data_IF_755658778480
#
_entry.id   IF_755658778480
#
_cell.length_a   1.000
_cell.length_b   1.000
_cell.length_c   1.000
_cell.angle_alpha   90.00
_cell.angle_beta   90.00
_cell.angle_gamma   90.00
#
_symmetry.space_group_name_H-M   'P 1'
#
loop_
_entity.id
_entity.type
_entity.pdbx_description
1 polymer ?
#
# COMPACT_ATOMS: atom_id res chain seq x y z
N UNK A 1 -9.54 -66.92 13.31
CA UNK A 1 -10.73 -65.81 13.52
C UNK A 1 -10.45 -64.16 13.10
N UNK A 2 -8.74 -64.28 13.72
CA UNK A 2 -8.24 -62.82 13.72
C UNK A 2 -7.77 -61.82 12.90
N UNK A 3 -7.70 -62.12 11.42
CA UNK A 3 -7.90 -62.31 9.76
C UNK A 3 -8.84 -60.90 10.12
N UNK A 4 -10.57 -61.33 10.11
CA UNK A 4 -11.48 -60.30 9.47
C UNK A 4 -11.56 -58.97 10.09
N UNK A 5 -10.92 -58.95 11.67
CA UNK A 5 -11.04 -57.65 12.40
C UNK A 5 -10.05 -56.79 12.39
N UNK A 6 -9.00 -57.61 11.69
CA UNK A 6 -7.36 -56.75 11.64
C UNK A 6 -8.01 -55.67 10.21
N UNK A 7 -8.20 -56.77 9.06
CA UNK A 7 -8.59 -55.75 7.63
C UNK A 7 -9.78 -54.89 8.06
N UNK A 8 -10.90 -55.00 8.76
CA UNK A 8 -11.85 -54.20 9.35
C UNK A 8 -11.94 -52.73 9.71
N UNK A 9 -10.53 -53.07 10.76
CA UNK A 9 -9.99 -52.09 10.89
C UNK A 9 -9.08 -50.78 10.17
N UNK A 10 -8.30 -51.35 9.78
CA UNK A 10 -7.83 -51.11 8.23
C UNK A 10 -8.58 -50.15 7.08
N UNK A 11 -9.57 -50.79 6.87
CA UNK A 11 -10.88 -50.24 6.18
C UNK A 11 -11.68 -48.67 6.55
N UNK A 12 -11.43 -49.06 8.01
CA UNK A 12 -11.95 -47.59 9.39
C UNK A 12 -10.96 -46.67 9.14
N UNK A 13 -9.81 -46.50 9.21
CA UNK A 13 -8.60 -45.83 9.60
C UNK A 13 -8.60 -45.09 8.09
N UNK A 14 -8.20 -46.15 7.07
CA UNK A 14 -8.04 -45.44 5.75
C UNK A 14 -9.66 -44.66 4.84
N UNK A 15 -11.01 -44.62 5.82
CA UNK A 15 -12.34 -44.26 5.65
C UNK A 15 -12.23 -43.24 6.21
N UNK A 16 -11.71 -42.74 7.80
CA UNK A 16 -11.40 -41.78 8.34
C UNK A 16 -10.04 -40.64 7.48
N UNK A 17 -9.12 -41.17 7.17
CA UNK A 17 -8.11 -40.60 6.97
C UNK A 17 -8.64 -39.62 5.65
N UNK A 18 -9.47 -40.48 4.82
CA UNK A 18 -10.08 -39.82 3.55
C UNK A 18 -10.84 -38.75 3.79
N UNK A 19 -12.03 -39.00 4.82
CA UNK A 19 -12.86 -38.33 5.03
C UNK A 19 -11.98 -36.94 5.90
N UNK A 20 -10.99 -37.22 6.61
CA UNK A 20 -10.31 -36.11 6.99
C UNK A 20 -8.85 -34.89 5.89
N UNK A 21 -8.78 -35.68 5.32
CA UNK A 21 -8.25 -35.00 3.86
C UNK A 21 -9.04 -34.47 2.93
N UNK A 22 -10.31 -34.72 2.86
CA UNK A 22 -11.27 -34.22 2.10
C UNK A 22 -11.72 -32.95 3.20
N UNK A 23 -11.67 -33.06 4.39
CA UNK A 23 -12.34 -31.56 5.21
C UNK A 23 -11.09 -30.51 5.27
N UNK A 24 -10.24 -31.30 5.30
CA UNK A 24 -8.85 -29.97 5.47
C UNK A 24 -8.53 -29.29 3.93
N UNK A 25 -8.60 -30.10 3.12
CA UNK A 25 -8.68 -29.61 1.41
C UNK A 25 -10.10 -28.40 1.38
N UNK A 26 -11.06 -28.69 1.67
CA UNK A 26 -12.28 -27.33 1.80
C UNK A 26 -11.80 -26.35 2.56
N UNK A 27 -10.99 -26.65 4.53
CA UNK A 27 -10.67 -25.31 4.83
C UNK A 27 -9.47 -24.46 4.34
N UNK A 28 -8.32 -25.03 3.39
CA UNK A 28 -7.49 -23.87 2.81
C UNK A 28 -8.20 -23.06 1.40
N UNK A 29 -9.21 -24.07 0.77
CA UNK A 29 -9.58 -23.55 -0.60
C UNK A 29 -10.20 -22.57 0.08
N UNK A 30 -10.94 -22.27 0.96
CA UNK A 30 -11.91 -21.19 1.47
C UNK A 30 -10.96 -19.84 1.92
N UNK A 31 -9.66 -20.43 2.48
CA UNK A 31 -9.06 -19.27 3.39
C UNK A 31 -8.19 -19.00 1.79
N UNK A 32 -8.22 -19.38 0.44
CA UNK A 32 -7.37 -18.90 -0.17
C UNK A 32 -8.62 -17.91 -1.01
N UNK A 33 -9.94 -18.52 -1.13
CA UNK A 33 -10.48 -17.75 -1.82
C UNK A 33 -10.99 -16.15 -1.16
N UNK A 34 -10.71 -16.38 0.38
CA UNK A 34 -10.85 -15.16 1.19
C UNK A 34 -9.69 -14.06 0.76
N UNK A 35 -8.48 -14.74 0.69
CA UNK A 35 -7.49 -13.65 0.26
C UNK A 35 -7.97 -13.44 -0.75
N UNK A 36 -8.22 -14.36 -2.33
CA UNK A 36 -8.47 -13.82 -3.67
C UNK A 36 -9.42 -12.66 -3.61
N UNK A 37 -10.50 -12.77 -3.06
CA UNK A 37 -11.55 -12.05 -3.17
C UNK A 37 -11.13 -10.37 -2.25
N UNK A 38 -10.26 -10.65 -1.23
CA UNK A 38 -9.39 -9.44 -0.81
C UNK A 38 -8.63 -8.54 -1.44
N UNK A 39 -7.69 -9.29 -2.16
CA UNK A 39 -6.76 -8.48 -3.16
C UNK A 39 -7.29 -7.89 -4.61
N UNK A 40 -8.27 -8.89 -4.77
CA UNK A 40 -9.56 -8.18 -6.03
C UNK A 40 -9.83 -6.78 -5.41
N UNK A 41 -10.18 -6.38 -4.19
CA UNK A 41 -11.01 -5.36 -4.21
C UNK A 41 -10.00 -5.00 -3.77
N UNK A 42 -8.98 -4.77 -3.20
CA UNK A 42 -8.02 -4.11 -2.85
C UNK A 42 -7.22 -3.51 -4.31
N UNK A 43 -7.36 -4.01 -5.25
CA UNK A 43 -6.58 -3.90 -6.52
C UNK A 43 -8.31 -3.05 -7.38
N UNK A 44 -9.14 -3.22 -6.93
CA UNK A 44 -10.27 -2.43 -7.68
C UNK A 44 -10.34 -0.95 -7.28
N UNK A 45 -10.04 -1.28 -5.95
CA UNK A 45 -9.98 0.35 -5.48
C UNK A 45 -9.27 1.41 -5.72
N UNK A 46 -8.04 0.22 -5.66
CA UNK A 46 -6.66 0.85 -6.29
C UNK A 46 -6.47 1.85 -7.59
N UNK A 47 -7.13 0.73 -8.65
CA UNK A 47 -7.67 1.68 -10.00
C UNK A 47 -8.63 2.74 -10.14
N UNK A 48 -9.54 2.39 -9.47
CA UNK A 48 -10.70 3.36 -8.67
C UNK A 48 -9.71 4.81 -8.62
N UNK A 49 -9.47 5.14 -7.39
CA UNK A 49 -8.23 5.89 -6.75
C UNK A 49 -7.30 6.45 -7.60
N UNK A 50 -6.49 5.54 -8.78
CA UNK A 50 -5.49 6.26 -9.60
C UNK A 50 -6.06 6.87 -10.30
N UNK A 51 -7.29 6.03 -10.96
CA UNK A 51 -7.50 6.64 -12.39
C UNK A 51 -8.14 8.18 -11.66
N UNK A 52 -8.96 8.42 -10.57
CA UNK A 52 -9.71 9.74 -10.02
C UNK A 52 -8.65 10.89 -10.05
N UNK A 53 -7.50 10.28 -9.17
CA UNK A 53 -6.25 11.14 -8.72
C UNK A 53 -5.44 11.42 -10.24
N UNK A 54 -5.64 10.74 -11.38
CA UNK A 54 -5.18 11.30 -12.64
C UNK A 54 -6.37 12.31 -12.88
N UNK A 55 -7.53 12.42 -13.12
CA UNK A 55 -8.16 13.50 -12.86
C UNK A 55 -8.41 14.83 -12.62
N UNK A 56 -7.87 14.30 -11.38
CA UNK A 56 -7.44 15.25 -10.08
C UNK A 56 -5.99 15.97 -10.44
N UNK A 57 -5.35 15.57 -11.39
CA UNK A 57 -3.66 15.53 -11.43
C UNK A 57 -3.14 17.28 -11.10
N UNK A 58 -3.91 17.72 -11.94
CA UNK A 58 -3.75 19.26 -11.61
C UNK A 58 -4.17 19.67 -10.46
N UNK A 59 -4.90 19.94 -9.69
CA UNK A 59 -5.27 20.06 -8.12
C UNK A 59 -4.08 19.56 -7.28
N UNK A 60 -3.80 17.77 -7.72
CA UNK A 60 -2.99 17.65 -6.51
C UNK A 60 -1.65 17.86 -6.58
N UNK A 61 -1.16 17.89 -7.97
CA UNK A 61 0.10 19.01 -8.38
C UNK A 61 0.12 20.00 -8.00
N UNK A 62 -0.67 20.82 -7.87
CA UNK A 62 -0.37 22.56 -7.54
C UNK A 62 -0.79 22.28 -5.56
N UNK A 63 -1.54 21.52 -5.18
CA UNK A 63 -1.27 21.44 -4.07
C UNK A 63 0.38 21.17 -3.32
N UNK A 64 0.51 19.78 -4.03
CA UNK A 64 1.95 19.22 -3.70
C UNK A 64 3.48 20.44 -4.06
N UNK A 65 3.24 21.35 -4.88
CA UNK A 65 4.17 22.23 -5.33
C UNK A 65 3.63 23.42 -4.42
N UNK A 66 3.18 23.90 -3.79
CA UNK A 66 3.06 24.79 -3.13
C UNK A 66 4.40 25.05 -2.02
N UNK A 67 4.95 24.61 -1.37
CA UNK A 67 6.16 24.04 -0.81
C UNK A 67 7.33 25.56 -1.34
N UNK A 68 7.39 24.63 -2.70
CA UNK A 68 8.13 25.05 -4.03
C UNK A 68 7.90 26.80 -4.32
N UNK A 69 7.01 27.08 -4.27
CA UNK A 69 6.30 28.18 -4.42
C UNK A 69 6.48 29.41 -3.66
N UNK A 70 6.39 29.14 -2.67
CA UNK A 70 6.98 29.56 -1.26
C UNK A 70 8.61 30.09 -0.96
N UNK A 71 8.84 28.88 -1.66
CA UNK A 71 10.34 28.80 -1.78
C UNK A 71 11.16 29.79 -3.24
N UNK A 72 10.32 30.46 -4.02
CA UNK A 72 10.60 30.93 -5.36
C UNK A 72 11.54 30.13 -6.17
N UNK A 73 10.65 28.93 -6.30
CA UNK A 73 11.53 27.38 -7.11
C UNK A 73 10.87 27.75 -8.39
N UNK A 74 11.24 27.75 -9.48
CA UNK A 74 10.71 27.27 -10.71
C UNK A 74 10.90 26.03 -11.37
N UNK A 75 10.17 24.90 -11.80
CA UNK A 75 10.60 23.79 -11.88
C UNK A 75 9.90 24.09 -13.34
N UNK A 76 11.22 23.38 -13.82
CA UNK A 76 11.46 22.58 -15.42
C UNK A 76 10.55 21.62 -15.89
N UNK A 77 9.93 21.81 -17.14
CA UNK A 77 10.47 20.31 -17.80
C UNK A 77 10.93 20.35 -18.84
N UNK A 78 11.64 19.34 -19.09
CA UNK A 78 12.76 18.69 -20.08
C UNK A 78 12.05 18.69 -21.67
N UNK A 79 11.06 18.05 -21.36
CA UNK A 79 10.36 17.05 -22.69
C UNK A 79 8.62 17.77 -22.82
N UNK A 80 8.47 17.63 -23.71
CA UNK A 80 6.75 17.79 -23.36
C UNK A 80 6.07 16.86 -22.93
N UNK A 81 6.63 15.16 -23.12
CA UNK A 81 6.03 14.15 -22.69
C UNK A 81 6.27 13.65 -21.26
N UNK A 82 6.82 14.50 -20.45
CA UNK A 82 7.32 14.54 -19.08
C UNK A 82 6.18 15.26 -18.28
N UNK A 83 6.06 16.19 -18.63
CA UNK A 83 4.27 16.76 -17.54
C UNK A 83 3.38 15.41 -17.75
N UNK A 84 3.14 14.67 -19.11
CA UNK A 84 2.29 13.81 -18.73
C UNK A 84 3.01 12.61 -17.77
N UNK A 85 4.12 11.87 -17.56
CA UNK A 85 4.56 11.51 -17.23
C UNK A 85 4.28 11.66 -15.87
N UNK A 86 4.86 12.51 -15.25
CA UNK A 86 5.32 13.21 -13.96
C UNK A 86 3.41 13.13 -13.53
N UNK A 87 2.38 13.42 -14.02
CA UNK A 87 1.12 12.96 -13.59
C UNK A 87 0.63 11.52 -13.49
N UNK A 88 1.26 11.11 -14.50
CA UNK A 88 0.86 9.07 -14.55
C UNK A 88 1.40 8.68 -13.27
N UNK A 89 2.36 8.78 -12.80
CA UNK A 89 3.59 8.76 -11.95
C UNK A 89 2.46 9.18 -10.56
N UNK A 90 2.37 10.37 -10.61
CA UNK A 90 1.78 10.94 -9.23
C UNK A 90 0.18 10.11 -8.78
N UNK A 91 -0.62 10.13 -10.22
CA UNK A 91 -1.59 9.10 -9.84
C UNK A 91 -1.44 7.92 -9.39
N UNK A 92 -0.58 7.19 -9.88
CA UNK A 92 -0.23 5.85 -9.68
C UNK A 92 -0.13 6.25 -7.77
N UNK A 93 1.14 7.05 -7.45
CA UNK A 93 1.20 7.03 -6.18
C UNK A 93 0.35 7.36 -5.10
N UNK A 94 -0.67 8.50 -5.68
CA UNK A 94 -1.76 8.64 -4.59
C UNK A 94 -2.60 7.85 -4.36
N UNK A 95 -2.81 6.94 -5.51
CA UNK A 95 -3.31 5.66 -5.15
C UNK A 95 -3.05 5.05 -4.53
N UNK A 96 -1.45 4.46 -4.31
CA UNK A 96 -0.94 3.44 -3.25
C UNK A 96 -1.12 4.10 -2.02
N UNK A 97 -0.66 5.45 -1.70
CA UNK A 97 -1.24 5.99 -0.53
C UNK A 97 -2.24 5.97 0.12
N UNK A 98 -3.10 5.93 -1.07
CA UNK A 98 -4.78 6.06 -0.58
C UNK A 98 -5.40 4.82 -0.02
N UNK A 99 -5.18 3.72 -0.68
CA UNK A 99 -4.93 2.22 -1.08
C UNK A 99 -4.26 1.62 -0.78
N UNK A 100 -3.31 1.67 0.08
CA UNK A 100 -2.01 0.68 1.44
C UNK A 100 -2.75 1.25 2.38
N UNK A 101 -3.78 1.76 2.96
CA UNK A 101 -4.04 1.67 4.46
C UNK A 101 -5.05 0.42 4.57
N UNK A 102 -6.16 0.92 2.91
CA UNK A 102 -7.33 0.06 2.72
C UNK A 102 -6.86 -1.46 2.52
N UNK A 103 -5.85 -1.75 2.09
CA UNK A 103 -5.21 -3.01 2.40
C UNK A 103 -4.72 -3.91 3.17
N UNK A 104 -3.97 -2.76 4.18
CA UNK A 104 -3.44 -3.41 5.24
C UNK A 104 -4.53 -3.66 6.50
N UNK A 105 -6.13 -2.52 6.48
CA UNK A 105 -7.15 -3.27 6.97
C UNK A 105 -7.72 -4.27 6.46
N UNK A 106 -7.76 -4.66 5.09
CA UNK A 106 -7.73 -5.96 4.68
C UNK A 106 -7.34 -7.15 5.17
N UNK A 107 -5.86 -7.20 5.16
CA UNK A 107 -5.16 -8.23 5.41
C UNK A 107 -5.22 -8.22 6.81
N UNK A 108 -5.16 -7.26 7.55
CA UNK A 108 -5.25 -7.57 9.36
C UNK A 108 -6.26 -8.44 9.90
N UNK A 109 -7.83 -7.66 8.88
CA UNK A 109 -8.92 -8.39 8.91
C UNK A 109 -8.85 -10.16 8.28
N UNK A 110 -8.05 -10.38 7.65
CA UNK A 110 -7.48 -12.05 7.19
C UNK A 110 -7.16 -12.82 8.05
N UNK A 111 -5.86 -12.04 8.73
CA UNK A 111 -5.16 -12.64 9.89
C UNK A 111 -6.23 -12.71 11.01
N UNK A 112 -7.44 -12.05 11.07
CA UNK A 112 -8.44 -12.11 12.28
C UNK A 112 -8.79 -13.43 13.05
N UNK A 113 -8.99 -14.48 11.99
CA UNK A 113 -9.37 -15.82 12.29
C UNK A 113 -8.38 -16.55 13.13
N UNK A 114 -6.81 -15.75 12.96
CA UNK A 114 -5.90 -16.86 13.51
C UNK A 114 -5.15 -16.41 14.81
N UNK A 115 -6.25 -15.21 15.38
CA UNK A 115 -5.83 -14.68 16.61
C UNK A 115 -6.72 -15.03 18.06
N UNK A 116 -5.38 -15.46 18.77
CA UNK A 116 -6.34 -15.53 20.01
C UNK A 116 -7.35 -14.83 20.77
N UNK A 117 -8.47 -15.41 21.70
CA UNK A 117 -9.52 -14.81 22.06
C UNK A 117 -9.29 -12.91 22.86
N UNK A 118 -8.39 -13.71 24.14
CA UNK A 118 -7.49 -11.92 24.25
C UNK A 118 -6.99 -11.40 23.43
N UNK A 119 -6.28 -11.92 22.21
CA UNK A 119 -5.13 -10.73 21.87
C UNK A 119 -6.29 -9.65 20.70
N UNK A 120 -7.79 -10.15 20.09
CA UNK A 120 -8.53 -9.94 19.52
C UNK A 120 -9.01 -8.21 19.73
N UNK A 121 -8.55 -7.68 20.92
CA UNK A 121 -9.16 -6.57 21.42
C UNK A 121 -8.12 -5.35 21.22
N UNK A 122 -6.94 -6.20 21.26
CA UNK A 122 -5.51 -4.84 20.70
C UNK A 122 -5.60 -4.91 18.95
N UNK A 123 -5.76 -6.08 18.77
CA UNK A 123 -6.05 -6.27 17.04
C UNK A 123 -6.65 -5.33 16.50
N UNK A 124 -8.03 -4.93 17.02
CA UNK A 124 -9.14 -4.12 16.56
C UNK A 124 -8.58 -2.70 16.80
N UNK A 125 -7.99 -2.54 17.92
CA UNK A 125 -7.19 -1.23 18.12
C UNK A 125 -6.32 -0.93 17.00
N UNK A 126 -5.39 -1.89 16.86
CA UNK A 126 -4.21 -2.01 16.00
C UNK A 126 -5.31 -1.91 14.23
N UNK A 127 -6.20 -2.27 13.77
CA UNK A 127 -6.81 -1.88 12.55
C UNK A 127 -7.08 -0.61 12.50
N UNK A 128 -7.95 0.00 13.34
CA UNK A 128 -8.55 1.27 13.72
C UNK A 128 -7.27 2.40 13.33
N UNK A 129 -6.07 2.20 14.40
CA UNK A 129 -5.19 2.46 14.57
C UNK A 129 -4.18 3.11 12.81
N UNK A 130 -3.70 1.82 12.32
CA UNK A 130 -3.13 1.90 10.86
C UNK A 130 -3.48 2.59 10.03
N UNK A 131 -4.67 3.08 9.50
CA UNK A 131 -5.26 3.91 8.49
C UNK A 131 -4.88 5.27 9.08
N UNK A 132 -5.07 5.52 10.30
CA UNK A 132 -4.95 6.86 10.85
C UNK A 132 -3.46 6.97 11.15
N UNK A 133 -2.43 6.20 11.49
CA UNK A 133 -1.19 6.46 11.22
C UNK A 133 -0.39 6.71 10.44
N UNK A 134 -0.70 5.84 9.39
CA UNK A 134 -0.50 6.50 7.77
C UNK A 134 -0.98 7.57 7.40
N UNK A 135 -1.69 8.06 7.22
CA UNK A 135 -2.64 9.47 6.95
C UNK A 135 -1.68 10.37 7.77
N UNK A 136 -1.23 10.46 8.82
CA UNK A 136 -1.09 11.02 9.59
C UNK A 136 0.74 11.21 9.44
N UNK A 137 0.87 9.66 9.12
CA UNK A 137 2.61 9.79 8.80
C UNK A 137 2.83 10.55 7.81
N UNK A 138 1.95 10.05 6.39
CA UNK A 138 2.55 10.27 4.82
C UNK A 138 1.90 12.33 4.91
N UNK A 139 1.19 12.78 5.91
CA UNK A 139 1.18 14.39 6.23
C UNK A 139 2.19 14.96 6.61
N UNK A 140 2.58 14.58 7.96
CA UNK A 140 3.71 14.82 8.41
C UNK A 140 5.04 14.69 8.00
N UNK A 141 5.10 13.82 6.59
CA UNK A 141 6.16 13.32 5.94
C UNK A 141 6.12 14.76 4.53
N UNK A 142 4.88 14.92 4.54
CA UNK A 142 4.83 16.09 3.46
C UNK A 142 5.26 17.61 4.12
N UNK A 143 4.47 17.64 5.76
CA UNK A 143 4.53 19.09 6.23
C UNK A 143 5.94 19.44 6.64
N UNK A 144 6.48 18.61 7.37
CA UNK A 144 7.93 18.26 7.94
C UNK A 144 9.11 17.96 6.97
N UNK A 145 8.88 16.81 6.67
CA UNK A 145 10.19 16.23 5.57
C UNK A 145 10.55 16.96 4.47
N UNK A 146 9.31 17.37 3.71
CA UNK A 146 9.62 17.77 2.15
C UNK A 146 10.65 19.45 2.69
N UNK A 147 10.14 20.25 3.67
CA UNK A 147 11.04 21.50 3.52
C UNK A 147 12.12 21.23 3.89
N UNK A 148 12.73 20.10 4.67
CA UNK A 148 13.92 19.90 5.43
C UNK A 148 14.40 19.14 4.40
N UNK A 149 14.33 18.43 3.75
CA UNK A 149 14.91 17.64 2.38
C UNK A 149 15.21 18.89 1.44
N UNK A 150 14.32 18.94 0.96
CA UNK A 150 14.58 21.12 0.12
C UNK A 150 15.76 21.66 0.42
N UNK A 151 15.73 21.91 2.08
CA UNK A 151 16.60 23.02 2.49
C UNK A 151 17.75 22.46 2.04
N UNK A 152 18.27 20.81 2.47
CA UNK A 152 19.47 20.30 2.60
C UNK A 152 20.11 19.99 1.10
N UNK A 153 18.83 19.88 0.34
CA UNK A 153 19.86 19.98 -1.00
C UNK A 153 20.14 21.09 -1.77
N UNK A 154 19.23 21.96 -1.27
CA UNK A 154 19.41 23.44 -1.92
C UNK A 154 20.79 24.38 -1.24
N UNK A 155 21.27 23.58 0.23
CA UNK A 155 22.70 23.68 0.74
C UNK A 155 23.30 23.19 0.55
N UNK A 156 23.25 21.48 0.16
CA UNK A 156 24.53 21.17 -0.54
C UNK A 156 24.42 21.57 -2.32
N UNK A 157 23.61 21.97 -2.72
CA UNK A 157 24.08 22.48 -3.99
C UNK A 157 24.71 24.11 -3.76
N UNK A 158 24.86 24.55 -2.64
CA UNK A 158 26.02 25.65 -3.36
C UNK A 158 26.98 25.17 -2.43
N UNK A 159 27.95 25.53 -3.66
CA UNK A 159 29.66 25.73 -3.36
C UNK A 159 30.41 25.58 -4.50
N UNK A 160 29.79 25.19 -5.73
CA UNK A 160 30.31 24.64 -6.60
C UNK A 160 29.81 25.43 -8.22
N UNK A 161 29.39 26.82 -7.95
CA UNK A 161 29.37 27.55 -9.66
C UNK A 161 28.26 26.82 -10.27
N UNK A 162 27.47 25.73 -9.97
CA UNK A 162 26.39 25.37 -10.58
C UNK A 162 24.75 25.44 -9.77
N UNK A 163 24.43 26.28 -10.61
CA UNK A 163 22.67 26.46 -10.39
C UNK A 163 21.78 25.13 -10.40
N UNK A 164 21.29 24.50 -9.41
CA UNK A 164 20.43 23.72 -9.44
C UNK A 164 18.92 23.41 -10.21
N UNK A 165 18.89 23.08 -11.43
CA UNK A 165 18.04 23.02 -12.54
C UNK A 165 16.59 21.86 -11.76
N UNK A 166 15.45 22.40 -11.02
CA UNK A 166 14.95 21.56 -10.68
C UNK A 166 13.27 21.06 -11.50
N UNK A 167 13.58 19.49 -11.62
CA UNK A 167 12.66 18.99 -12.80
C UNK A 167 11.64 18.79 -12.09
N UNK A 168 10.10 18.97 -12.77
CA UNK A 168 9.09 18.44 -12.40
C UNK A 168 8.63 17.22 -12.02
N UNK A 169 9.02 16.05 -12.61
CA UNK A 169 9.05 14.85 -12.49
C UNK A 169 9.70 14.17 -11.07
N UNK A 170 10.99 14.86 -10.97
CA UNK A 170 12.16 14.21 -10.99
C UNK A 170 11.64 15.08 -9.18
N UNK A 171 10.93 16.27 -8.75
CA UNK A 171 10.71 16.44 -7.30
C UNK A 171 9.42 16.10 -6.77
N UNK A 172 8.09 15.82 -7.60
CA UNK A 172 7.53 14.61 -7.54
C UNK A 172 7.43 13.22 -7.42
N UNK A 173 8.66 12.71 -8.03
CA UNK A 173 8.80 11.38 -7.37
C UNK A 173 9.86 11.34 -6.15
N UNK A 174 10.53 12.56 -5.82
CA UNK A 174 10.92 12.84 -4.54
C UNK A 174 10.06 12.47 -3.23
N UNK A 175 9.27 13.61 -3.27
CA UNK A 175 8.01 14.12 -2.76
C UNK A 175 7.16 12.64 -2.24
N UNK A 176 6.70 11.83 -3.77
CA UNK A 176 5.97 10.59 -3.22
C UNK A 176 6.85 9.23 -2.47
N UNK A 177 8.16 9.38 -2.68
CA UNK A 177 9.73 8.93 -2.23
C UNK A 177 9.10 8.90 -0.80
N UNK A 178 9.83 10.33 -0.42
CA UNK A 178 9.30 10.50 1.24
C UNK A 178 7.89 10.21 1.85
N UNK A 179 6.75 10.22 1.52
CA UNK A 179 5.50 10.29 1.99
C UNK A 179 5.04 8.55 1.85
N UNK A 180 5.59 7.66 1.23
CA UNK A 180 5.31 6.10 1.39
C UNK A 180 6.63 5.60 2.33
#
# INVERSE_FOLDING_TARGET
MTKRTVERRDLTELSDEVARSGLMSGEWEEHLEELRRRIIAALSVFFAVSLLAFLLSDRIASFLLAPVHDLGLTLYTFAPQEKFMAYLHLAVWVGIVVTLPFALLQLGLFLWPALRRNEKGYALGALGAVPVLFIAGSAAAYAFMAPVVLRFFLAFAGGDGVEPLWGLRQYLAMLAGIML
#
